data_IF_419577675864
#
_entry.id   IF_419577675864
#
_cell.length_a   1.000
_cell.length_b   1.000
_cell.length_c   1.000
_cell.angle_alpha   90.00
_cell.angle_beta   90.00
_cell.angle_gamma   90.00
#
_symmetry.space_group_name_H-M   'P 1'
#
loop_
_entity.id
_entity.type
_entity.pdbx_description
1 polymer ?
#
# COMPACT_ATOMS: atom_id res chain seq x y z
N UNK A 1 10.92 -17.05 -29.86
CA UNK A 1 9.42 -17.38 -29.00
C UNK A 1 8.62 -16.41 -29.37
N UNK A 2 8.16 -16.50 -30.83
CA UNK A 2 6.54 -15.58 -31.01
C UNK A 2 5.38 -15.90 -30.43
N UNK A 3 5.25 -15.98 -28.99
CA UNK A 3 3.59 -15.89 -28.55
C UNK A 3 2.84 -14.99 -28.64
N UNK A 4 2.14 -14.83 -29.49
CA UNK A 4 1.48 -13.69 -29.89
C UNK A 4 0.62 -13.43 -28.59
N UNK A 5 1.54 -12.17 -28.21
CA UNK A 5 0.65 -11.72 -26.77
C UNK A 5 -0.94 -11.49 -26.64
N UNK A 6 -1.61 -11.91 -25.83
CA UNK A 6 -2.96 -11.54 -25.59
C UNK A 6 -3.41 -10.42 -25.61
N UNK A 7 -4.42 -10.05 -25.58
CA UNK A 7 -5.23 -8.79 -24.96
C UNK A 7 -4.86 -8.54 -23.36
N UNK A 8 -4.83 -7.49 -22.68
CA UNK A 8 -4.46 -7.23 -21.41
C UNK A 8 -5.90 -8.02 -20.68
N UNK A 9 -5.91 -8.10 -19.16
CA UNK A 9 -7.27 -8.70 -18.84
C UNK A 9 -8.00 -7.75 -18.38
N UNK A 10 -9.13 -7.23 -19.19
CA UNK A 10 -9.74 -6.22 -19.07
C UNK A 10 -10.86 -6.08 -17.88
N UNK A 11 -11.40 -7.42 -17.13
CA UNK A 11 -12.03 -6.92 -16.01
C UNK A 11 -11.25 -6.54 -15.01
N UNK A 12 -9.86 -7.20 -14.63
CA UNK A 12 -9.06 -6.39 -13.94
C UNK A 12 -8.88 -4.98 -14.11
N UNK A 13 -8.38 -4.65 -15.07
CA UNK A 13 -7.81 -3.23 -15.69
C UNK A 13 -9.63 -2.33 -14.98
N UNK A 14 -10.37 -3.03 -15.32
CA UNK A 14 -12.35 -2.06 -15.25
C UNK A 14 -12.24 -2.02 -13.69
N UNK A 15 -11.97 -3.04 -12.79
CA UNK A 15 -12.12 -2.84 -11.56
C UNK A 15 -10.97 -1.89 -10.85
N UNK A 16 -9.79 -1.92 -11.66
CA UNK A 16 -8.92 -0.67 -11.33
C UNK A 16 -9.40 0.58 -11.77
N UNK A 17 -10.07 0.33 -12.81
CA UNK A 17 -10.86 2.14 -13.39
C UNK A 17 -11.41 2.90 -12.72
N UNK A 18 -12.64 1.78 -12.00
CA UNK A 18 -13.26 2.08 -11.01
C UNK A 18 -12.99 2.69 -9.66
N UNK A 19 -12.19 1.64 -9.35
CA UNK A 19 -11.32 2.48 -8.31
C UNK A 19 -10.45 3.74 -8.17
N UNK A 20 -9.56 3.53 -9.26
CA UNK A 20 -9.35 5.07 -8.79
C UNK A 20 -10.54 6.40 -9.55
N UNK A 21 -11.35 5.83 -10.42
CA UNK A 21 -12.25 7.13 -10.46
C UNK A 21 -13.31 7.31 -9.31
N UNK A 22 -13.60 6.54 -8.59
CA UNK A 22 -14.01 7.04 -7.29
C UNK A 22 -13.40 7.09 -6.38
N UNK A 23 -11.90 6.36 -6.23
CA UNK A 23 -10.72 7.28 -5.23
C UNK A 23 -10.93 9.00 -5.83
N UNK A 24 -10.67 9.32 -6.87
CA UNK A 24 -10.50 11.13 -6.76
C UNK A 24 -11.83 11.82 -7.23
N UNK A 25 -13.16 10.80 -7.30
CA UNK A 25 -14.11 12.13 -6.56
C UNK A 25 -14.06 12.06 -4.84
N UNK A 26 -13.55 10.85 -4.51
CA UNK A 26 -13.74 11.05 -2.78
C UNK A 26 -12.79 11.90 -2.10
N UNK A 27 -11.87 11.91 -3.23
CA UNK A 27 -10.34 12.70 -2.43
C UNK A 27 -10.83 14.13 -2.70
N UNK A 28 -11.70 14.41 -3.50
CA UNK A 28 -11.98 15.75 -3.79
C UNK A 28 -12.71 15.85 -3.12
N UNK A 29 -14.06 14.88 -2.68
CA UNK A 29 -14.73 15.63 -1.73
C UNK A 29 -13.86 15.70 -0.10
N UNK A 30 -13.41 14.80 0.02
CA UNK A 30 -12.70 15.14 1.18
C UNK A 30 -11.81 16.08 1.11
N UNK A 31 -11.53 16.94 0.69
CA UNK A 31 -9.77 17.73 0.23
C UNK A 31 -10.61 19.47 0.65
N UNK A 32 -12.29 19.17 0.03
CA UNK A 32 -12.88 20.43 0.35
C UNK A 32 -12.89 20.77 1.83
N UNK A 33 -12.43 19.94 2.95
CA UNK A 33 -12.08 20.85 4.39
C UNK A 33 -10.85 20.96 4.48
N UNK A 34 -9.68 20.75 3.69
CA UNK A 34 -8.68 21.51 3.39
C UNK A 34 -8.68 22.92 3.25
N UNK A 35 -9.75 23.31 1.58
CA UNK A 35 -9.96 24.32 0.84
C UNK A 35 -10.95 25.44 2.36
N UNK A 36 -11.02 24.76 2.79
CA UNK A 36 -11.97 26.00 3.71
C UNK A 36 -11.31 26.35 4.61
N UNK A 37 -9.72 26.00 5.12
CA UNK A 37 -8.54 26.36 5.83
C UNK A 37 -7.80 27.18 5.33
N UNK A 38 -7.13 26.36 4.19
CA UNK A 38 -6.25 27.07 3.31
C UNK A 38 -5.98 26.97 2.26
N UNK A 39 -6.58 27.63 1.11
CA UNK A 39 -6.57 27.64 -0.26
C UNK A 39 -4.95 26.92 -0.92
N UNK A 40 -3.93 27.71 -0.42
CA UNK A 40 -2.44 27.29 -0.76
C UNK A 40 -2.45 25.36 -0.85
N UNK A 41 -2.95 25.16 0.19
CA UNK A 41 -2.41 23.90 0.70
C UNK A 41 -3.19 23.10 0.11
N UNK A 42 -4.27 23.41 -0.25
CA UNK A 42 -5.78 22.54 -0.45
C UNK A 42 -4.59 22.58 -2.51
N UNK A 43 -4.54 23.58 -3.36
CA UNK A 43 -4.45 23.83 -4.29
C UNK A 43 -2.36 22.58 -4.35
N UNK A 44 -1.81 22.75 -3.60
CA UNK A 44 -0.82 22.04 -3.50
C UNK A 44 -0.92 20.18 -3.30
N UNK A 45 -1.80 19.86 -2.45
CA UNK A 45 -2.56 18.55 -2.26
C UNK A 45 -3.25 17.92 -3.87
N UNK A 46 -3.76 19.20 -4.34
CA UNK A 46 -4.27 18.85 -5.78
C UNK A 46 -3.30 19.02 -6.99
N UNK A 47 -2.08 19.38 -6.72
CA UNK A 47 -1.14 19.10 -7.86
C UNK A 47 -0.49 17.99 -7.63
N UNK A 48 -0.12 17.60 -6.09
CA UNK A 48 0.38 16.46 -6.03
C UNK A 48 -0.12 15.58 -6.73
N UNK A 49 -1.46 15.34 -5.99
CA UNK A 49 -2.18 14.15 -6.34
C UNK A 49 -2.91 13.63 -7.87
N UNK A 50 -2.73 14.99 -8.61
CA UNK A 50 -3.13 14.87 -9.98
C UNK A 50 -2.16 14.64 -11.39
N UNK A 51 -1.25 15.49 -10.34
CA UNK A 51 0.10 15.90 -11.75
C UNK A 51 1.17 14.51 -11.19
N UNK A 52 1.71 14.18 -10.16
CA UNK A 52 2.71 13.32 -9.88
C UNK A 52 1.67 12.05 -9.59
N UNK A 53 0.51 11.47 -9.06
CA UNK A 53 -0.24 10.71 -8.84
C UNK A 53 -0.65 10.04 -10.03
N UNK A 54 -1.79 10.77 -10.59
CA UNK A 54 -2.45 10.30 -11.75
C UNK A 54 -2.13 11.07 -13.13
N UNK A 55 -0.91 11.74 -13.58
CA UNK A 55 -0.80 12.07 -15.04
C UNK A 55 0.80 11.15 -14.91
N UNK A 56 1.31 11.18 -13.52
CA UNK A 56 3.04 10.65 -13.87
C UNK A 56 2.61 9.20 -13.12
N UNK A 57 1.55 8.42 -13.03
CA UNK A 57 0.94 7.47 -12.27
C UNK A 57 0.66 6.72 -13.67
N UNK A 58 -0.12 7.16 -14.56
CA UNK A 58 -0.65 6.77 -15.99
C UNK A 58 0.77 6.68 -16.92
N UNK A 59 1.55 7.78 -16.80
CA UNK A 59 2.82 7.09 -17.32
C UNK A 59 3.73 6.18 -16.93
N UNK A 60 3.53 5.83 -16.20
CA UNK A 60 4.25 5.01 -15.30
C UNK A 60 3.68 3.11 -15.86
N UNK A 61 2.02 3.81 -15.73
CA UNK A 61 1.65 2.69 -16.36
C UNK A 61 1.15 1.99 -17.28
N UNK A 62 1.42 2.90 -18.34
CA UNK A 62 1.82 2.98 -20.00
C UNK A 62 3.37 2.48 -20.20
N UNK A 63 4.32 2.93 -19.14
CA UNK A 63 5.61 1.74 -19.40
C UNK A 63 5.69 0.91 -19.34
N UNK A 64 5.10 0.46 -17.96
CA UNK A 64 5.48 -0.82 -17.51
C UNK A 64 4.35 -1.83 -18.42
N UNK A 65 3.61 -1.34 -18.59
CA UNK A 65 2.55 -2.26 -19.42
C UNK A 65 3.46 -2.71 -21.23
N UNK A 66 4.59 -1.85 -21.38
CA UNK A 66 4.97 -2.12 -23.10
C UNK A 66 6.28 -2.41 -22.28
N UNK A 67 7.15 -2.62 -21.06
CA UNK A 67 8.24 -3.28 -20.79
C UNK A 67 8.06 -4.86 -20.13
N UNK A 68 9.17 -5.50 -21.47
CA UNK A 68 8.57 -7.41 -20.92
C UNK A 68 9.16 -7.64 -19.14
N UNK A 69 8.14 -8.39 -18.98
CA UNK A 69 8.21 -8.34 -17.44
C UNK A 69 9.77 -9.82 -17.18
N UNK A 70 10.00 -9.70 -18.14
CA UNK A 70 11.22 -10.41 -17.97
C UNK A 70 12.38 -9.55 -17.87
N UNK A 71 12.55 -8.33 -17.75
CA UNK A 71 13.22 -7.11 -17.82
C UNK A 71 13.48 -6.90 -16.27
N UNK A 72 12.44 -7.14 -15.26
CA UNK A 72 12.33 -6.57 -14.39
C UNK A 72 12.84 -8.01 -13.17
N UNK A 73 13.05 -9.22 -14.15
CA UNK A 73 13.80 -10.42 -13.20
C UNK A 73 15.22 -10.03 -13.53
N UNK A 74 15.38 -9.52 -14.72
CA UNK A 74 16.78 -9.85 -14.97
C UNK A 74 17.76 -8.36 -14.36
N UNK A 75 17.21 -7.76 -13.77
CA UNK A 75 17.28 -6.27 -13.14
C UNK A 75 17.49 -6.36 -11.75
N UNK A 76 16.58 -7.44 -11.00
CA UNK A 76 15.56 -7.22 -9.83
C UNK A 76 16.49 -6.81 -8.63
N UNK A 77 17.79 -7.36 -8.43
CA UNK A 77 18.32 -7.15 -7.65
C UNK A 77 19.31 -5.03 -8.28
N UNK A 78 19.57 -4.90 -9.00
CA UNK A 78 19.82 -3.28 -9.43
C UNK A 78 18.68 -2.25 -8.92
N UNK A 79 17.35 -2.85 -9.08
CA UNK A 79 16.04 -1.58 -9.08
C UNK A 79 16.29 -2.04 -7.26
N UNK A 80 16.08 -2.80 -6.67
CA UNK A 80 16.42 -3.17 -5.44
C UNK A 80 17.43 -1.98 -5.07
N UNK A 81 18.70 -2.50 -5.19
CA UNK A 81 19.44 -1.79 -4.49
C UNK A 81 19.23 -0.25 -4.65
N UNK A 82 19.54 0.05 -5.99
CA UNK A 82 18.73 1.39 -6.63
C UNK A 82 17.84 1.98 -5.47
N UNK A 83 16.61 1.24 -5.15
CA UNK A 83 15.44 1.96 -4.13
C UNK A 83 16.24 2.22 -2.52
N UNK A 84 17.08 1.14 -2.30
CA UNK A 84 17.89 1.13 -0.78
C UNK A 84 18.73 2.76 -0.72
N UNK A 85 19.40 2.95 -1.76
CA UNK A 85 19.94 4.46 -1.85
C UNK A 85 19.34 5.36 -1.58
N UNK A 86 18.23 5.44 -2.35
CA UNK A 86 17.30 6.40 -2.36
C UNK A 86 16.96 6.78 -1.26
N UNK A 87 16.49 6.09 0.02
CA UNK A 87 15.41 6.48 0.92
C UNK A 87 16.82 7.02 2.27
N UNK A 88 18.24 7.63 2.30
CA UNK A 88 19.10 8.20 3.06
C UNK A 88 18.81 9.78 2.41
N UNK A 89 18.27 10.15 1.56
CA UNK A 89 18.17 11.70 0.96
C UNK A 89 17.16 11.80 1.25
N UNK A 90 16.18 11.31 2.20
CA UNK A 90 15.15 12.20 2.84
C UNK A 90 15.95 13.05 4.14
N UNK A 91 17.59 12.36 4.34
CA UNK A 91 17.75 13.17 5.58
C UNK A 91 18.95 14.46 5.13
N UNK A 92 18.76 14.48 4.23
CA UNK A 92 19.72 15.84 3.65
C UNK A 92 19.09 16.85 3.58
N UNK A 93 19.76 17.61 4.28
CA UNK A 93 18.87 19.13 4.58
C UNK A 93 18.54 19.70 3.11
N UNK A 94 17.80 20.44 3.62
CA UNK A 94 17.02 21.22 1.79
C UNK A 94 16.83 20.36 1.31
N UNK A 95 16.87 19.16 0.97
CA UNK A 95 16.05 18.24 0.21
C UNK A 95 15.03 17.41 0.53
N UNK A 96 14.93 16.57 1.83
CA UNK A 96 14.29 16.29 2.65
C UNK A 96 13.12 17.18 3.38
N UNK A 97 12.17 16.66 3.55
CA UNK A 97 10.97 17.81 4.17
C UNK A 97 10.17 16.60 5.18
N UNK A 98 10.72 17.10 6.17
CA UNK A 98 10.27 16.97 7.76
C UNK A 98 8.40 17.11 8.25
N UNK A 99 7.66 15.91 8.39
CA UNK A 99 6.60 16.37 8.88
C UNK A 99 6.33 15.57 10.49
N UNK A 100 5.73 16.48 10.94
CA UNK A 100 5.56 15.44 12.02
C UNK A 100 6.50 14.88 13.10
N UNK A 101 7.66 15.61 12.90
CA UNK A 101 8.70 14.83 13.55
C UNK A 101 9.92 13.64 12.70
N UNK A 102 8.85 13.34 11.50
CA UNK A 102 9.51 12.30 10.82
C UNK A 102 9.79 12.96 9.08
N UNK A 103 11.34 12.72 8.56
CA UNK A 103 11.56 13.22 7.47
C UNK A 103 11.52 11.80 6.58
N UNK A 104 10.40 11.64 5.96
CA UNK A 104 10.02 10.72 5.03
C UNK A 104 9.78 11.37 3.82
N UNK A 105 9.49 12.07 3.15
CA UNK A 105 9.70 12.78 1.65
C UNK A 105 10.74 13.86 1.14
N UNK A 106 11.22 13.21 0.25
CA UNK A 106 12.04 14.52 -0.59
C UNK A 106 11.18 15.57 -1.75
N UNK A 107 11.59 16.40 -1.08
CA UNK A 107 11.41 17.89 -2.01
C UNK A 107 11.50 18.00 -3.56
N UNK A 108 10.16 18.16 -4.41
CA UNK A 108 11.13 18.20 -6.02
C UNK A 108 10.58 19.52 -6.07
N UNK A 109 10.06 20.72 -5.31
CA UNK A 109 9.55 21.91 -5.59
C UNK A 109 8.01 21.93 -5.59
N UNK A 110 7.75 21.37 -6.93
CA UNK A 110 5.94 21.43 -6.85
C UNK A 110 5.49 20.02 -6.33
N UNK A 111 6.32 19.32 -6.42
CA UNK A 111 5.74 17.95 -6.11
C UNK A 111 6.58 17.45 -4.81
N UNK A 112 6.29 16.50 -3.89
CA UNK A 112 6.80 15.56 -3.07
C UNK A 112 6.86 14.41 -3.66
N UNK A 113 8.08 13.73 -3.13
CA UNK A 113 8.16 12.30 -3.81
C UNK A 113 8.50 11.23 -1.94
N UNK A 114 8.06 9.91 -2.09
CA UNK A 114 7.99 9.10 -1.03
C UNK A 114 9.11 8.40 -1.37
N UNK A 115 10.25 8.11 -0.76
CA UNK A 115 10.78 6.76 -1.23
C UNK A 115 10.41 5.83 -1.13
N UNK A 116 9.85 5.20 0.02
CA UNK A 116 9.01 3.78 0.27
C UNK A 116 8.54 3.11 -0.58
N UNK A 117 7.86 4.44 -1.30
CA UNK A 117 7.21 3.54 -2.48
C UNK A 117 7.38 2.85 -3.12
N UNK A 118 8.96 3.44 -4.01
CA UNK A 118 9.67 2.25 -4.83
C UNK A 118 10.46 1.50 -4.07
N UNK A 119 10.69 1.44 -3.43
CA UNK A 119 10.97 0.17 -2.03
C UNK A 119 10.12 -0.75 -2.15
N UNK A 120 9.19 -0.45 -1.88
CA UNK A 120 7.95 -1.52 -1.31
C UNK A 120 7.59 -2.15 -3.44
N UNK A 121 7.68 -1.44 -4.31
CA UNK A 121 7.88 -2.58 -5.35
C UNK A 121 9.19 -2.86 -5.54
N UNK A 122 10.30 -2.49 -5.53
CA UNK A 122 11.15 -3.27 -5.66
C UNK A 122 11.98 -4.29 -5.07
N UNK A 123 11.38 -4.02 -3.70
CA UNK A 123 11.30 -5.14 -2.68
C UNK A 123 10.43 -6.50 -3.36
N UNK A 124 9.44 -6.57 -3.84
CA UNK A 124 8.75 -7.65 -4.67
C UNK A 124 9.36 -7.94 -5.68
N UNK A 125 9.15 -6.99 -6.50
CA UNK A 125 10.18 -7.19 -7.38
C UNK A 125 11.45 -8.60 -7.26
N UNK A 126 12.24 -7.89 -6.73
CA UNK A 126 13.47 -8.90 -6.11
C UNK A 126 12.84 -10.03 -5.20
N UNK A 127 12.43 -10.05 -4.59
CA UNK A 127 12.23 -11.18 -3.48
C UNK A 127 10.99 -12.35 -4.44
N UNK A 128 10.74 -11.68 -5.72
CA UNK A 128 10.12 -12.62 -6.43
C UNK A 128 11.09 -13.35 -7.63
N UNK A 129 11.94 -12.34 -7.73
CA UNK A 129 13.41 -12.96 -8.61
C UNK A 129 14.16 -13.88 -8.04
N UNK A 130 14.57 -13.73 -5.98
CA UNK A 130 15.16 -14.20 -5.63
C UNK A 130 14.29 -16.20 -4.86
N UNK A 131 13.14 -15.80 -4.37
CA UNK A 131 12.20 -16.96 -4.28
C UNK A 131 11.54 -17.89 -5.77
N UNK A 132 12.36 -17.38 -6.51
CA UNK A 132 12.20 -18.05 -8.27
C UNK A 132 13.21 -18.93 -8.81
N UNK A 133 14.06 -18.14 -8.18
CA UNK A 133 15.79 -19.08 -7.88
C UNK A 133 15.83 -19.78 -7.70
N UNK A 134 15.68 -20.01 -5.98
CA UNK A 134 15.72 -20.89 -5.04
C UNK A 134 15.03 -22.17 -5.07
N UNK A 135 14.34 -21.83 -5.75
CA UNK A 135 13.18 -23.49 -5.89
C UNK A 135 12.99 -24.51 -5.47
N UNK A 136 13.73 -25.18 -5.24
CA UNK A 136 14.48 -26.23 -5.22
C UNK A 136 15.03 -26.42 -3.25
N UNK A 137 15.71 -25.83 -3.39
CA UNK A 137 16.73 -25.18 -2.15
C UNK A 137 15.63 -24.12 -1.06
N UNK A 138 14.39 -24.41 -1.11
CA UNK A 138 13.34 -23.10 -0.36
C UNK A 138 13.13 -24.22 0.95
N UNK A 139 13.62 -25.06 0.96
CA UNK A 139 13.10 -26.05 2.30
C UNK A 139 14.54 -25.31 3.35
N UNK A 140 15.60 -25.39 2.69
CA UNK A 140 16.63 -25.17 3.44
C UNK A 140 16.89 -23.49 4.27
N UNK A 141 16.81 -23.47 5.21
CA UNK A 141 16.84 -22.28 6.21
C UNK A 141 17.98 -21.19 5.36
N UNK A 142 19.31 -21.46 4.81
CA UNK A 142 20.08 -20.66 4.41
C UNK A 142 19.44 -20.14 3.18
N UNK A 143 18.72 -20.66 2.22
CA UNK A 143 18.24 -20.40 1.16
C UNK A 143 16.69 -19.77 1.19
N UNK A 144 16.49 -20.42 2.18
CA UNK A 144 14.73 -19.84 1.85
C UNK A 144 14.29 -18.98 3.02
N UNK A 145 14.83 -19.02 4.23
CA UNK A 145 14.08 -17.61 5.04
C UNK A 145 15.56 -16.48 5.52
N UNK A 146 16.60 -17.00 5.64
CA UNK A 146 18.05 -16.26 6.24
C UNK A 146 18.03 -14.94 5.29
N UNK A 147 18.41 -15.19 3.60
CA UNK A 147 18.24 -14.17 3.55
C UNK A 147 16.91 -13.09 2.95
N UNK A 148 15.78 -13.30 3.08
CA UNK A 148 14.44 -13.07 3.66
C UNK A 148 14.53 -11.93 5.01
N UNK A 149 15.21 -12.60 6.17
CA UNK A 149 15.40 -11.81 7.46
C UNK A 149 16.95 -11.00 7.22
N UNK A 150 17.79 -10.75 6.46
CA UNK A 150 18.54 -9.93 5.95
C UNK A 150 18.53 -9.21 5.33
N UNK A 151 17.22 -9.16 4.69
CA UNK A 151 16.85 -8.07 3.77
C UNK A 151 15.85 -6.90 4.80
N UNK A 152 15.10 -7.79 5.33
CA UNK A 152 14.00 -7.16 6.39
C UNK A 152 14.79 -6.46 7.48
N UNK A 153 15.63 -7.01 8.10
CA UNK A 153 16.79 -6.28 8.69
C UNK A 153 17.14 -4.62 8.63
N UNK A 154 17.76 -5.16 7.20
CA UNK A 154 17.87 -3.77 6.29
C UNK A 154 17.08 -2.71 6.10
N UNK A 155 16.05 -3.58 5.43
CA UNK A 155 14.63 -2.42 5.51
C UNK A 155 14.29 -2.10 6.59
N UNK A 156 13.77 -2.53 7.79
CA UNK A 156 13.86 -1.98 9.44
C UNK A 156 14.89 -1.25 9.45
N UNK A 157 16.00 -1.22 9.42
CA UNK A 157 17.37 -0.31 9.81
C UNK A 157 16.87 1.35 9.30
N UNK A 158 16.57 1.01 8.07
CA UNK A 158 16.15 2.63 7.36
C UNK A 158 15.39 2.97 7.58
N UNK A 159 14.22 2.27 7.88
CA UNK A 159 12.59 2.78 8.15
C UNK A 159 12.36 3.32 9.24
N UNK A 160 13.27 2.64 10.93
CA UNK A 160 13.23 2.89 11.22
C UNK A 160 13.67 4.28 12.11
N UNK A 161 14.54 4.73 11.50
CA UNK A 161 15.40 6.05 11.20
C UNK A 161 14.33 6.49 10.83
N UNK A 162 13.79 6.66 10.03
CA UNK A 162 12.46 7.54 9.33
C UNK A 162 11.56 7.42 9.46
N UNK A 163 11.19 7.13 11.32
CA UNK A 163 10.19 6.37 11.65
C UNK A 163 8.64 5.91 11.30
N UNK A 164 8.95 5.10 10.07
CA UNK A 164 7.94 4.22 8.98
C UNK A 164 7.61 3.26 9.70
N UNK A 165 6.99 2.95 10.33
CA UNK A 165 6.88 1.70 11.15
C UNK A 165 5.90 0.73 10.35
N UNK A 166 4.79 1.69 10.05
CA UNK A 166 3.82 1.04 8.82
C UNK A 166 4.07 0.81 7.55
N UNK A 167 5.04 1.08 6.80
CA UNK A 167 5.49 0.45 5.57
C UNK A 167 6.30 -0.60 6.17
N UNK A 168 6.99 -0.65 7.23
CA UNK A 168 7.98 -2.05 7.44
C UNK A 168 7.02 -3.28 7.59
N UNK A 169 5.97 -2.78 8.57
CA UNK A 169 4.57 -3.80 8.78
C UNK A 169 4.04 -4.49 7.25
N UNK A 170 3.93 -3.45 6.35
CA UNK A 170 3.14 -3.92 5.34
C UNK A 170 4.17 -4.78 4.31
N UNK A 171 5.40 -4.30 4.29
CA UNK A 171 6.18 -5.39 3.62
C UNK A 171 6.60 -6.72 4.54
N UNK A 172 6.61 -7.11 6.07
CA UNK A 172 6.99 -8.02 6.68
C UNK A 172 5.73 -8.46 5.70
N UNK A 173 4.55 -8.64 6.05
CA UNK A 173 3.03 -9.28 5.98
C UNK A 173 2.90 -9.57 4.67
N UNK A 174 3.46 -9.01 3.10
CA UNK A 174 3.55 -8.94 1.76
C UNK A 174 4.26 -10.40 1.95
N UNK A 175 6.24 -10.03 2.52
CA UNK A 175 6.87 -11.09 1.91
C UNK A 175 7.06 -12.46 2.77
N UNK A 176 5.92 -12.18 3.95
CA UNK A 176 5.44 -13.41 4.18
C UNK A 176 4.43 -14.26 3.40
N UNK A 177 4.14 -13.56 3.08
CA UNK A 177 2.34 -13.90 2.38
C UNK A 177 3.58 -14.45 1.14
N UNK A 178 4.75 -13.96 0.63
CA UNK A 178 5.04 -14.46 -1.16
C UNK A 178 5.59 -15.88 -0.54
N UNK A 179 6.38 -16.08 0.90
CA UNK A 179 6.81 -16.96 1.51
C UNK A 179 5.75 -18.14 1.50
N UNK A 180 4.84 -17.79 1.97
CA UNK A 180 3.50 -18.93 1.84
C UNK A 180 3.60 -19.46 0.39
N UNK A 181 3.17 -18.52 -0.21
CA UNK A 181 2.65 -18.98 -2.05
C UNK A 181 3.93 -19.58 -2.51
N UNK A 182 5.26 -19.28 -2.49
CA UNK A 182 6.13 -19.96 -2.75
C UNK A 182 6.45 -21.33 -2.72
N UNK A 183 5.68 -22.27 -1.49
CA UNK A 183 5.83 -23.58 -1.00
C UNK A 183 7.11 -23.13 0.35
N UNK A 184 7.48 -22.54 1.04
CA UNK A 184 8.23 -22.63 2.13
C UNK A 184 7.64 -23.41 3.42
N UNK A 185 8.31 -24.50 4.12
CA UNK A 185 7.41 -25.26 5.28
C UNK A 185 7.07 -23.97 6.02
N UNK A 186 6.01 -24.52 6.63
CA UNK A 186 4.98 -24.11 7.10
C UNK A 186 5.27 -23.53 8.78
N UNK A 187 6.51 -24.32 9.39
CA UNK A 187 7.29 -23.93 10.84
C UNK A 187 7.90 -22.71 10.29
N UNK A 188 8.60 -22.25 9.09
CA UNK A 188 8.93 -20.91 8.98
C UNK A 188 8.51 -19.85 9.09
N UNK A 189 7.26 -19.91 8.29
CA UNK A 189 6.18 -19.20 8.31
C UNK A 189 5.68 -18.94 9.98
N UNK A 190 5.42 -19.44 10.78
CA UNK A 190 4.73 -19.53 12.44
C UNK A 190 5.63 -18.88 12.98
N UNK A 191 7.22 -19.32 12.63
CA UNK A 191 8.29 -18.66 13.14
C UNK A 191 8.67 -16.94 13.19
N UNK A 192 8.25 -16.83 11.73
CA UNK A 192 7.80 -15.20 11.30
C UNK A 192 7.43 -14.91 11.56
N UNK A 193 5.61 -15.54 12.01
CA UNK A 193 4.76 -14.38 12.57
C UNK A 193 5.27 -14.23 14.26
N UNK A 194 5.66 -15.35 15.04
CA UNK A 194 6.60 -15.19 16.36
C UNK A 194 7.12 -14.14 16.49
N UNK A 195 8.33 -14.10 15.49
CA UNK A 195 9.21 -13.57 15.31
C UNK A 195 8.38 -11.83 14.94
N UNK A 196 7.29 -11.29 14.79
CA UNK A 196 7.07 -10.31 14.01
C UNK A 196 6.26 -9.91 15.57
N UNK A 197 5.41 -10.50 15.83
CA UNK A 197 4.70 -10.45 17.06
C UNK A 197 5.72 -10.03 18.07
N UNK A 198 6.88 -10.94 18.40
CA UNK A 198 7.82 -10.27 19.49
C UNK A 198 8.42 -9.09 19.16
N UNK A 199 8.61 -8.49 17.96
CA UNK A 199 9.23 -7.46 17.29
C UNK A 199 8.43 -6.40 17.36
N UNK A 200 7.13 -6.33 17.56
CA UNK A 200 6.15 -5.35 17.61
C UNK A 200 6.05 -5.08 19.14
N UNK A 201 6.27 -5.82 19.63
CA UNK A 201 5.87 -6.05 21.56
C UNK A 201 7.29 -5.44 22.12
N UNK A 202 8.22 -5.66 21.53
CA UNK A 202 9.58 -4.92 21.99
C UNK A 202 9.41 -3.85 21.26
N UNK A 203 9.01 -3.17 20.26
CA UNK A 203 8.95 -2.11 20.10
C UNK A 203 7.46 -1.16 20.83
N UNK A 204 6.89 -2.10 20.99
CA UNK A 204 5.71 -0.98 22.25
C UNK A 204 6.09 -0.96 23.16
N UNK A 205 7.49 -1.25 23.78
CA UNK A 205 7.45 -1.11 25.02
C UNK A 205 9.14 -0.39 25.22
N UNK A 206 9.56 0.02 23.97
CA UNK A 206 10.75 0.93 23.31
C UNK A 206 10.33 1.88 22.81
N UNK A 207 9.37 2.13 21.76
CA UNK A 207 9.29 3.34 21.52
C UNK A 207 7.60 3.87 21.45
N UNK A 208 8.15 5.07 22.29
CA UNK A 208 6.60 6.05 22.91
C UNK A 208 5.42 5.52 22.02
N UNK A 209 5.60 6.35 20.16
CA UNK A 209 4.68 6.28 19.09
C UNK A 209 4.31 5.05 19.15
N UNK A 210 4.67 3.76 19.07
CA UNK A 210 3.71 2.31 19.17
C UNK A 210 3.16 2.43 20.51
N UNK A 211 3.57 2.23 21.64
CA UNK A 211 2.91 2.09 22.71
C UNK A 211 1.77 2.58 22.63
N UNK A 212 1.97 4.13 22.46
CA UNK A 212 0.49 5.20 22.62
C UNK A 212 -0.29 4.49 21.28
N UNK A 213 -0.56 4.07 20.48
CA UNK A 213 -1.13 3.03 19.36
C UNK A 213 -1.53 1.90 19.69
N UNK A 214 -1.09 1.06 20.20
CA UNK A 214 -1.17 -0.78 21.23
C UNK A 214 -2.29 0.13 22.23
N UNK A 215 -1.84 0.88 23.08
CA UNK A 215 -2.63 1.75 24.21
C UNK A 215 -4.11 1.93 23.61
N UNK A 216 -4.17 3.12 22.61
CA UNK A 216 -5.35 3.68 21.73
C UNK A 216 -6.09 2.08 21.41
N UNK A 217 -5.78 1.44 20.74
CA UNK A 217 -5.72 0.14 20.45
C UNK A 217 -7.03 -0.20 21.43
N UNK A 218 -6.26 -0.95 22.53
CA UNK A 218 -6.55 -1.52 23.99
C UNK A 218 -7.74 -0.57 24.84
N UNK A 219 -7.21 0.79 24.82
CA UNK A 219 -8.60 1.36 25.25
C UNK A 219 -8.36 2.80 24.48
N UNK A 220 -9.10 2.72 23.80
CA UNK A 220 -10.00 3.65 23.27
C UNK A 220 -10.47 5.25 23.47
N UNK A 221 -10.95 4.67 24.75
CA UNK A 221 -11.41 6.34 25.77
C UNK A 221 -9.85 6.62 26.48
N UNK A 222 -8.74 5.95 26.66
CA UNK A 222 -7.52 6.51 27.44
C UNK A 222 -7.25 8.00 27.47
N UNK A 223 -7.45 8.10 26.10
CA UNK A 223 -6.54 9.26 25.62
C UNK A 223 -7.82 10.26 24.27
N UNK A 224 -8.76 10.79 24.48
CA UNK A 224 -9.51 11.20 23.89
C UNK A 224 -9.32 12.46 22.63
N UNK A 225 -8.99 13.45 23.50
CA UNK A 225 -8.52 14.92 22.70
C UNK A 225 -7.16 14.36 22.42
N UNK A 226 -6.36 13.29 22.60
CA UNK A 226 -5.32 13.18 21.73
C UNK A 226 -4.81 11.57 20.56
N UNK A 227 -3.83 10.75 21.45
CA UNK A 227 -4.12 9.37 20.36
C UNK A 227 -5.34 8.85 19.91
N UNK A 228 -6.04 8.85 20.75
CA UNK A 228 -7.49 8.23 20.26
C UNK A 228 -8.24 8.95 19.52
N UNK A 229 -7.94 10.50 19.51
CA UNK A 229 -9.07 11.44 18.45
C UNK A 229 -9.41 10.92 17.25
N UNK A 230 -8.55 10.54 16.72
CA UNK A 230 -8.77 10.33 15.17
C UNK A 230 -9.65 9.07 14.88
N UNK A 231 -9.29 7.84 15.84
CA UNK A 231 -10.33 6.69 15.90
C UNK A 231 -11.54 7.01 15.94
N UNK A 232 -11.88 8.06 17.36
CA UNK A 232 -13.24 7.95 17.48
C UNK A 232 -13.64 8.88 16.54
N UNK A 233 -13.12 9.78 16.04
CA UNK A 233 -13.88 10.88 14.79
C UNK A 233 -14.13 9.76 13.81
N UNK A 234 -13.56 9.00 13.51
CA UNK A 234 -13.52 7.66 12.57
C UNK A 234 -14.81 7.14 12.61
N UNK A 235 -15.08 6.53 13.69
CA UNK A 235 -16.41 5.73 14.80
C UNK A 235 -17.37 6.51 14.29
N UNK A 236 -17.53 8.26 14.94
CA UNK A 236 -18.50 9.11 14.97
C UNK A 236 -18.70 9.34 13.24
N UNK A 237 -17.65 9.43 12.28
CA UNK A 237 -18.31 9.86 10.82
C UNK A 237 -18.98 8.24 10.19
N UNK A 238 -18.71 6.80 10.86
CA UNK A 238 -18.80 5.77 10.57
C UNK A 238 -20.52 5.96 10.41
N UNK A 239 -20.78 6.11 12.02
CA UNK A 239 -22.12 6.38 12.64
C UNK A 239 -23.18 7.04 12.51
N UNK A 240 -22.39 8.30 12.23
CA UNK A 240 -23.49 9.24 11.16
C UNK A 240 -24.13 9.21 9.83
N UNK A 241 -23.41 8.42 9.42
CA UNK A 241 -23.61 7.96 7.66
C UNK A 241 -24.82 6.98 7.48
N UNK A 242 -24.83 6.69 8.86
CA UNK A 242 -25.84 5.24 8.96
C UNK A 242 -25.94 4.22 7.24
N UNK A 243 -26.91 3.96 6.87
CA UNK A 243 -27.17 2.71 5.87
C UNK A 243 -26.64 3.52 4.40
N UNK A 244 -27.57 4.70 3.89
CA UNK A 244 -27.63 5.36 2.78
C UNK A 244 -26.23 6.41 2.64
N UNK A 245 -25.99 6.67 3.93
CA UNK A 245 -25.05 8.31 4.04
C UNK A 245 -25.73 9.47 4.23
N UNK A 246 -24.77 10.46 3.71
CA UNK A 246 -25.34 12.00 4.23
C UNK A 246 -25.52 12.58 3.08
N UNK A 247 -24.87 12.00 1.73
CA UNK A 247 -24.79 12.39 0.32
C UNK A 247 -23.07 12.74 0.00
N UNK A 248 -22.69 12.89 -1.12
CA UNK A 248 -21.61 13.00 -1.69
C UNK A 248 -21.49 14.61 -1.49
N UNK A 249 -20.10 14.72 -0.64
CA UNK A 249 -19.50 16.73 -0.21
C UNK A 249 -20.41 16.95 1.09
N UNK A 250 -21.32 16.20 1.76
CA UNK A 250 -22.05 16.41 2.84
C UNK A 250 -21.35 16.10 4.03
N UNK A 251 -19.87 15.41 4.10
CA UNK A 251 -19.50 15.08 5.41
C UNK A 251 -19.15 16.42 6.24
N UNK A 252 -19.70 15.98 7.74
CA UNK A 252 -19.46 17.30 8.63
C UNK A 252 -17.88 17.05 8.86
N UNK A 253 -17.71 15.78 9.66
CA UNK A 253 -16.03 15.41 10.35
C UNK A 253 -15.47 15.84 9.19
N UNK A 254 -14.87 15.69 7.93
CA UNK A 254 -13.81 16.86 7.05
C UNK A 254 -13.54 18.27 7.11
N UNK A 255 -14.35 19.02 7.62
CA UNK A 255 -13.97 20.25 8.04
C UNK A 255 -13.92 20.65 9.68
N UNK A 256 -12.63 19.59 9.84
CA UNK A 256 -11.98 20.40 11.11
C UNK A 256 -11.84 19.30 12.40
N UNK A 257 -13.03 17.86 11.96
CA UNK A 257 -12.95 17.35 13.52
C UNK A 257 -12.11 16.19 12.96
N UNK A 258 -12.01 15.53 11.71
CA UNK A 258 -11.57 14.31 11.46
C UNK A 258 -9.84 14.50 11.02
N UNK A 259 -9.09 13.83 11.70
CA UNK A 259 -7.57 14.46 11.39
C UNK A 259 -7.53 13.76 10.04
N UNK A 260 -6.62 14.55 9.04
CA UNK A 260 -6.25 13.72 7.72
C UNK A 260 -7.49 13.14 6.92
N UNK A 261 -7.88 13.86 6.79
CA UNK A 261 -9.98 13.70 5.84
C UNK A 261 -9.72 13.04 4.43
N UNK A 262 -8.74 13.96 3.74
CA UNK A 262 -8.32 13.31 2.23
C UNK A 262 -6.81 12.56 2.40
N UNK A 263 -6.17 11.89 3.57
CA UNK A 263 -5.20 11.26 3.74
C UNK A 263 -5.44 9.39 4.31
N UNK A 264 -5.24 9.38 5.19
CA UNK A 264 -4.82 8.20 5.65
C UNK A 264 -7.48 8.08 6.56
N UNK A 265 -7.47 9.24 7.07
CA UNK A 265 -9.26 8.86 7.08
C UNK A 265 -9.96 8.76 6.31
N UNK A 266 -9.57 8.80 4.98
CA UNK A 266 -10.48 9.15 3.79
C UNK A 266 -11.77 8.12 3.86
N UNK A 267 -11.61 6.84 4.21
CA UNK A 267 -12.11 5.75 4.21
C UNK A 267 -13.39 5.99 5.08
N UNK A 268 -13.03 6.79 6.07
CA UNK A 268 -14.64 7.62 7.16
C UNK A 268 -15.20 8.66 6.68
N UNK A 269 -14.80 9.62 5.59
CA UNK A 269 -15.64 10.13 4.86
C UNK A 269 -16.21 9.54 4.11
N UNK A 270 -16.05 8.33 3.43
CA UNK A 270 -16.59 7.68 2.81
C UNK A 270 -17.64 7.08 3.79
N UNK A 271 -17.46 6.52 4.35
CA UNK A 271 -18.80 6.12 5.33
C UNK A 271 -19.36 6.89 5.45
N UNK A 272 -19.20 8.03 6.26
CA UNK A 272 -20.62 9.28 6.49
C UNK A 272 -21.20 9.87 4.73
N UNK A 273 -20.54 9.94 3.83
CA UNK A 273 -21.26 10.11 2.87
C UNK A 273 -21.76 9.26 2.06
N UNK A 274 -21.77 8.00 2.27
CA UNK A 274 -22.20 6.96 1.31
C UNK A 274 -22.97 6.07 2.74
N UNK A 275 -22.60 5.89 3.61
CA UNK A 275 -23.11 4.95 4.65
C UNK A 275 -22.46 3.68 4.54
N UNK A 276 -23.33 2.61 5.10
CA UNK A 276 -23.16 1.36 4.83
C UNK A 276 -23.10 0.78 3.43
N UNK A 277 -24.01 1.19 2.85
CA UNK A 277 -23.66 0.47 1.27
C UNK A 277 -22.04 1.68 0.66
N UNK A 278 -22.18 2.06 0.46
CA UNK A 278 -20.86 3.12 0.17
C UNK A 278 -19.26 2.07 0.38
N UNK A 279 -19.57 2.39 1.80
CA UNK A 279 -18.25 1.61 2.51
C UNK A 279 -17.87 -0.28 1.70
N UNK A 280 -19.47 -0.52 1.96
CA UNK A 280 -19.23 -2.34 1.17
C UNK A 280 -19.64 -2.42 -0.20
N UNK A 281 -19.50 -1.51 -0.96
CA UNK A 281 -19.16 -1.46 -2.49
C UNK A 281 -17.42 -1.14 -2.40
N UNK A 282 -16.80 -0.35 -1.66
CA UNK A 282 -15.34 -0.14 -1.79
C UNK A 282 -14.63 -1.51 -0.97
N UNK A 283 -15.25 -2.02 -0.45
CA UNK A 283 -14.96 -3.51 0.54
C UNK A 283 -15.09 -4.88 -0.72
N UNK A 284 -16.40 -4.71 -1.26
CA UNK A 284 -15.91 -5.64 -2.69
C UNK A 284 -15.61 -5.53 -3.80
N UNK A 285 -15.05 -4.02 -4.28
CA UNK A 285 -14.14 -4.03 -4.96
C UNK A 285 -12.79 -4.16 -4.71
N UNK A 286 -12.47 -4.20 -3.52
CA UNK A 286 -11.10 -4.71 -3.22
C UNK A 286 -10.83 -6.17 -3.15
N UNK A 287 -11.84 -6.26 -2.75
CA UNK A 287 -12.46 -8.02 -2.68
C UNK A 287 -12.16 -8.71 -4.08
N UNK A 288 -12.78 -8.09 -5.30
CA UNK A 288 -12.58 -8.37 -6.61
C UNK A 288 -11.08 -8.11 -7.00
N UNK A 289 -10.54 -6.76 -6.30
CA UNK A 289 -8.83 -6.69 -6.96
C UNK A 289 -8.60 -8.06 -6.60
N UNK A 290 -7.98 -8.06 -5.21
CA UNK A 290 -7.45 -9.23 -4.87
C UNK A 290 -7.75 -10.81 -5.53
N UNK A 291 -9.28 -10.98 -5.68
CA UNK A 291 -9.51 -12.57 -6.56
C UNK A 291 -8.92 -12.56 -8.11
N UNK A 292 -9.22 -11.39 -8.58
CA UNK A 292 -8.92 -11.26 -10.01
C UNK A 292 -7.36 -11.05 -10.01
N UNK A 293 -6.70 -11.05 -9.45
CA UNK A 293 -5.32 -10.20 -9.07
C UNK A 293 -4.60 -11.95 -9.19
N UNK A 294 -4.92 -12.58 -8.26
CA UNK A 294 -4.39 -13.69 -7.46
C UNK A 294 -4.70 -15.16 -8.61
N UNK A 295 -6.46 -14.87 -9.59
CA UNK A 295 -6.38 -15.51 -10.74
C UNK A 295 -5.32 -15.32 -11.97
N UNK A 296 -4.81 -13.98 -12.10
CA UNK A 296 -3.88 -13.20 -12.77
C UNK A 296 -2.26 -14.26 -12.40
N UNK A 297 -1.98 -14.34 -11.07
CA UNK A 297 -0.65 -15.00 -10.60
C UNK A 297 -1.17 -16.43 -11.01
N UNK A 298 -2.09 -17.50 -10.25
CA UNK A 298 -2.42 -18.76 -10.75
C UNK A 298 -2.08 -18.46 -12.43
N UNK A 299 -2.56 -18.10 -13.17
CA UNK A 299 -2.33 -18.50 -14.49
C UNK A 299 -1.10 -17.78 -15.44
N UNK A 300 -0.38 -17.30 -14.68
CA UNK A 300 1.38 -16.65 -15.12
C UNK A 300 2.02 -17.88 -15.42
N UNK A 301 3.08 -17.96 -16.35
CA UNK A 301 3.82 -18.36 -17.84
C UNK A 301 4.46 -19.02 -16.90
N UNK A 302 5.10 -18.45 -15.67
CA UNK A 302 6.45 -19.04 -14.71
C UNK A 302 6.35 -18.81 -13.62
N UNK A 303 7.32 -19.07 -12.64
CA UNK A 303 6.94 -18.68 -10.99
C UNK A 303 7.74 -17.41 -10.88
N UNK A 304 8.69 -16.90 -11.80
CA UNK A 304 9.05 -15.07 -10.99
C UNK A 304 7.58 -14.49 -11.47
N UNK A 305 6.85 -14.50 -12.11
CA UNK A 305 5.76 -13.99 -12.93
C UNK A 305 4.75 -14.07 -12.20
N UNK A 306 4.24 -15.07 -11.40
CA UNK A 306 3.36 -15.98 -10.62
C UNK A 306 3.31 -15.08 -9.35
N UNK A 307 5.22 -15.10 -8.52
CA UNK A 307 5.01 -14.52 -7.65
C UNK A 307 5.29 -12.65 -7.43
N UNK A 308 5.76 -12.43 -8.78
CA UNK A 308 5.74 -10.81 -8.69
C UNK A 308 3.89 -10.48 -8.92
N UNK A 309 3.25 -11.08 -9.30
CA UNK A 309 1.92 -10.91 -9.54
C UNK A 309 1.20 -10.82 -8.18
N UNK A 310 1.59 -12.26 -7.51
CA UNK A 310 0.93 -12.38 -5.99
C UNK A 310 1.57 -11.65 -5.07
N UNK A 311 2.61 -11.30 -5.37
CA UNK A 311 3.18 -10.08 -3.97
C UNK A 311 2.71 -8.28 -4.60
N UNK A 312 2.39 -8.07 -5.42
CA UNK A 312 2.07 -7.12 -5.86
C UNK A 312 0.64 -6.92 -5.34
N UNK A 313 -0.20 -8.06 -5.18
CA UNK A 313 -1.87 -7.93 -5.25
C UNK A 313 -2.02 -8.00 -3.96
N UNK A 314 -1.15 -8.59 -3.45
CA UNK A 314 -0.86 -8.96 -1.59
C UNK A 314 -0.57 -7.34 -1.07
N UNK A 315 0.45 -6.86 -1.72
CA UNK A 315 0.85 -5.58 -1.15
C UNK A 315 -0.25 -4.93 -1.12
N UNK A 316 -0.75 -4.45 -2.09
CA UNK A 316 -1.76 -3.47 -2.49
C UNK A 316 -2.96 -3.85 -1.39
N UNK A 317 -3.86 -5.18 -1.77
CA UNK A 317 -4.56 -5.58 -0.86
C UNK A 317 -4.62 -5.01 0.37
N UNK A 318 -3.02 -5.93 0.52
CA UNK A 318 -3.47 -5.93 2.65
C UNK A 318 -3.14 -4.07 2.95
N UNK A 319 -2.41 -3.31 2.02
CA UNK A 319 -2.19 -1.88 2.19
C UNK A 319 -4.29 -1.45 2.72
N UNK A 320 -4.87 -1.82 1.54
CA UNK A 320 -6.07 -1.13 1.39
C UNK A 320 -7.08 -1.73 2.62
N UNK A 321 -6.76 -2.94 3.14
CA UNK A 321 -7.61 -3.62 4.16
C UNK A 321 -7.43 -3.23 5.62
N UNK A 322 -5.65 -3.33 5.70
CA UNK A 322 -5.05 -2.41 6.84
C UNK A 322 -5.63 -1.21 7.14
N UNK A 323 -5.93 -0.02 6.14
CA UNK A 323 -6.32 1.28 6.56
C UNK A 323 -7.83 0.95 7.00
N UNK A 324 -8.34 0.43 6.10
CA UNK A 324 -10.08 0.20 6.72
C UNK A 324 -10.24 -0.84 7.60
N UNK A 325 -9.35 -1.68 8.10
CA UNK A 325 -8.84 -2.07 10.01
C UNK A 325 -8.95 -1.50 10.69
N UNK A 326 -7.62 0.17 10.22
CA UNK A 326 -7.50 0.73 11.46
C UNK A 326 -8.85 1.52 11.82
N UNK A 327 -9.49 1.86 10.90
CA UNK A 327 -10.44 3.44 10.94
C UNK A 327 -11.26 2.62 12.06
N UNK A 328 -11.93 1.34 11.73
CA UNK A 328 -13.28 0.46 11.97
C UNK A 328 -12.53 0.03 13.19
N UNK A 329 -11.40 0.64 13.75
CA UNK A 329 -10.87 -0.25 15.11
C UNK A 329 -10.68 -1.63 15.41
N UNK A 330 -10.65 -2.50 14.41
CA UNK A 330 -10.34 -3.73 13.80
C UNK A 330 -8.77 -4.02 14.19
N UNK A 331 -8.23 -3.03 14.55
CA UNK A 331 -6.64 -3.05 13.84
C UNK A 331 -5.98 -1.76 14.49
N UNK A 332 -4.81 -1.60 15.21
CA UNK A 332 -4.49 -0.35 15.61
C UNK A 332 -3.92 0.94 14.50
N UNK A 333 -3.83 2.04 14.70
CA UNK A 333 -3.98 2.99 13.53
C UNK A 333 -2.87 2.98 13.10
N UNK A 334 -2.58 3.06 11.87
CA UNK A 334 -1.45 2.86 10.73
C UNK A 334 -1.32 3.52 10.36
N UNK A 335 -1.85 4.77 10.08
CA UNK A 335 -1.48 5.81 8.86
C UNK A 335 -1.59 5.63 7.83
N UNK A 336 -1.70 4.56 7.56
CA UNK A 336 -1.55 3.77 6.01
C UNK A 336 -2.02 4.20 5.39
N UNK A 337 -2.00 4.94 3.84
CA UNK A 337 -3.38 5.44 2.93
C UNK A 337 -3.67 4.44 2.36
N UNK A 338 -5.24 4.81 1.95
CA UNK A 338 -5.99 3.83 0.91
C UNK A 338 -5.42 3.68 -0.58
N UNK A 339 -5.30 2.59 -0.96
CA UNK A 339 -4.69 2.49 -2.18
C UNK A 339 -5.75 3.10 -3.16
N UNK A 340 -5.57 3.55 -4.24
CA UNK A 340 -5.80 3.90 -5.19
C UNK A 340 -6.97 5.98 -4.74
N UNK A 341 -6.92 5.57 -3.34
CA UNK A 341 -8.23 6.35 -2.95
C UNK A 341 -7.59 7.94 -2.22
N UNK A 342 -6.61 7.43 -1.48
CA UNK A 342 -6.18 8.21 -0.45
C UNK A 342 -5.09 9.21 -1.28
N UNK A 343 -5.22 10.72 -0.78
CA UNK A 343 -3.82 11.69 -0.96
C UNK A 343 -2.69 10.86 -0.71
N UNK A 344 -2.04 10.94 -1.66
CA UNK A 344 -0.63 10.26 -1.84
C UNK A 344 -0.12 10.22 -3.12
N UNK A 345 0.32 11.31 -3.86
CA UNK A 345 1.06 11.50 -5.31
C UNK A 345 1.71 10.68 -5.53
N UNK A 346 2.91 9.93 -4.68
CA UNK A 346 3.63 9.10 -4.80
C UNK A 346 3.18 7.61 -4.80
N UNK A 347 1.91 7.21 -3.58
CA UNK A 347 1.69 5.82 -3.37
C UNK A 347 0.61 5.80 -5.08
N UNK A 348 -0.11 6.38 -5.36
CA UNK A 348 -0.90 6.28 -6.64
C UNK A 348 -0.22 6.12 -7.47
N UNK A 349 0.77 6.82 -8.15
CA UNK A 349 2.05 6.40 -9.20
C UNK A 349 2.51 5.23 -8.55
N UNK A 350 2.90 5.23 -7.94
CA UNK A 350 3.81 3.37 -7.77
C UNK A 350 2.48 2.54 -7.33
N UNK A 351 1.63 2.82 -7.37
CA UNK A 351 0.43 1.48 -7.45
C UNK A 351 0.10 1.32 -8.60
N UNK A 352 -0.55 2.43 -9.56
CA UNK A 352 -0.48 2.46 -11.26
C UNK A 352 0.77 1.96 -11.55
N UNK A 353 1.80 1.93 -11.25
CA UNK A 353 3.01 1.44 -11.97
C UNK A 353 2.94 -0.13 -11.67
N UNK A 354 2.90 -1.06 -10.49
CA UNK A 354 2.45 -2.56 -10.30
C UNK A 354 1.62 -3.11 -10.71
N UNK A 355 0.03 -1.92 -10.85
CA UNK A 355 -0.60 -2.33 -11.78
C UNK A 355 -0.55 -3.22 -13.20
N UNK A 356 0.35 -1.98 -14.01
CA UNK A 356 1.20 -2.06 -15.29
C UNK A 356 1.70 -3.31 -15.52
N UNK A 357 3.09 -3.48 -14.12
CA UNK A 357 3.47 -4.68 -14.51
C UNK A 357 2.70 -6.02 -14.27
N UNK A 358 1.02 -5.73 -13.09
CA UNK A 358 0.37 -7.32 -13.28
C UNK A 358 -0.56 -7.75 -14.74
N UNK A 359 -1.01 -6.18 -15.21
CA UNK A 359 -1.33 -6.13 -16.50
C UNK A 359 -0.65 -6.70 -17.84
N UNK A 360 0.63 -6.38 -17.55
CA UNK A 360 1.68 -6.89 -18.63
C UNK A 360 1.95 -8.39 -18.63
N UNK A 361 1.97 -8.73 -16.84
CA UNK A 361 1.87 -10.27 -17.33
C UNK A 361 0.74 -10.76 -17.89
N UNK A 362 -0.20 -10.13 -17.40
CA UNK A 362 -1.74 -10.93 -17.74
C UNK A 362 -1.80 -11.41 -19.15
N UNK A 363 -1.17 -10.76 -20.51
CA UNK A 363 -0.85 -10.92 -21.70
C UNK A 363 -0.14 -11.94 -21.78
N UNK A 364 0.81 -12.64 -21.36
CA UNK A 364 1.24 -13.96 -20.91
C UNK A 364 0.89 -15.21 -20.58
N UNK A 365 -0.29 -15.36 -20.19
CA UNK A 365 -1.72 -16.14 -19.50
C UNK A 365 -0.98 -17.72 -20.17
N UNK A 366 -1.44 -18.52 -19.48
CA UNK A 366 -0.83 -20.25 -20.26
C UNK A 366 -2.61 -20.18 -20.94
N UNK A 367 -3.02 -20.72 -21.82
CA UNK A 367 -4.26 -21.67 -22.27
C UNK A 367 -4.53 -22.61 -21.20
N UNK A 368 -4.83 -22.48 -20.08
CA UNK A 368 -5.69 -23.71 -19.73
C UNK A 368 -6.69 -24.37 -20.71
N UNK A 369 -6.55 -24.90 -21.47
CA UNK A 369 -7.93 -26.02 -21.17
C UNK A 369 -8.67 -26.51 -20.28
N UNK A 370 -9.74 -26.01 -20.21
CA UNK A 370 -10.63 -26.81 -18.68
C UNK A 370 -10.71 -28.30 -19.62
N UNK A 371 -9.96 -29.00 -18.69
CA UNK A 371 -10.17 -30.33 -18.59
C UNK A 371 -11.56 -30.56 -17.74
#
# INVERSE_FOLDING_TARGET
MNSKTKPVDKTFLTIVIILVVLGIAMFFSASLGVLARSEETFYAILVNQLVLGLVGGFILFALALKVPYLFWRKHAFYIFVGSLLIMPLVFIPGLGLSHGGASRWINLGVVSFQPVEILKISYIIYLSAWLSWVKQKIEDFRFGILPLIIILTIIAGLLFLQPDTKSFILMLIAGGCMLFVSGVPMKYFVALIIAGILALGILGFTTPYVKNRIQTFVNPTHDVQGSSYQLQQSLIAFGSGGLFGRGFGQSVQKFGYLPEPHGDSIFAVIGEEFGFLGTTVFLVLYVLFALRGLRIAYRAPDQFSRLLVAGIVILLTCQAFLNIASLTGLFPLTGVPLVFVSQGGTSLLFSLFAVGIVLNISRYQKNQKIV
#
